data_IF_017637692806
#
_entry.id   IF_017637692806
#
_cell.length_a   1.000
_cell.length_b   1.000
_cell.length_c   1.000
_cell.angle_alpha   90.00
_cell.angle_beta   90.00
_cell.angle_gamma   90.00
#
_symmetry.space_group_name_H-M   'P 1'
#
loop_
_entity.id
_entity.type
_entity.pdbx_description
1 polymer ?
#
# COMPACT_ATOMS: atom_id res chain seq x y z
N UNK A 1 7.36 -11.55 26.73
CA UNK A 1 7.56 -10.56 25.97
C UNK A 1 7.03 -10.42 25.01
N UNK A 2 7.21 -9.14 24.65
CA UNK A 2 6.12 -8.65 23.71
C UNK A 2 6.73 -9.04 22.12
N UNK A 3 5.96 -9.62 21.43
CA UNK A 3 5.93 -10.06 20.02
C UNK A 3 6.47 -8.99 19.36
N UNK A 4 7.68 -8.98 18.52
CA UNK A 4 7.55 -7.64 17.35
C UNK A 4 6.81 -8.07 16.29
N UNK A 5 6.38 -7.22 16.37
CA UNK A 5 5.81 -6.52 14.86
C UNK A 5 6.40 -6.35 14.01
N UNK A 6 5.51 -6.82 12.63
CA UNK A 6 6.52 -6.34 11.43
C UNK A 6 6.13 -5.36 11.22
N UNK A 7 7.45 -4.96 10.47
CA UNK A 7 6.91 -3.67 9.58
C UNK A 7 7.07 -3.78 8.31
N UNK A 8 5.78 -3.64 7.51
CA UNK A 8 5.43 -3.72 6.03
C UNK A 8 6.09 -2.61 5.18
N UNK A 9 6.27 -2.90 4.16
CA UNK A 9 6.77 -1.85 3.06
C UNK A 9 5.35 -1.41 2.12
N UNK A 10 4.97 -0.03 2.09
CA UNK A 10 4.31 0.14 1.55
C UNK A 10 3.94 1.45 0.68
N UNK A 11 3.40 1.53 0.01
CA UNK A 11 3.89 2.49 -1.51
C UNK A 11 2.22 2.73 -1.55
N UNK A 12 1.78 4.09 -1.37
CA UNK A 12 1.13 5.23 -1.73
C UNK A 12 0.72 5.66 -3.01
N UNK A 13 -0.21 5.50 -3.61
CA UNK A 13 -0.55 5.42 -5.17
C UNK A 13 -0.67 7.45 -4.92
N UNK A 14 -0.30 7.96 -6.28
CA UNK A 14 -0.04 9.27 -6.39
C UNK A 14 -1.64 9.98 -5.57
N UNK A 15 -2.84 9.02 -5.87
CA UNK A 15 -4.07 9.66 -6.24
C UNK A 15 -4.59 10.15 -4.35
N UNK A 16 -3.45 9.31 -3.76
CA UNK A 16 -3.50 9.39 -1.98
C UNK A 16 -3.14 10.57 -1.62
N UNK A 17 -2.89 10.53 0.29
CA UNK A 17 -2.69 11.77 0.65
C UNK A 17 -1.62 11.42 0.94
N UNK A 18 -0.42 12.39 1.12
CA UNK A 18 1.06 12.00 1.59
C UNK A 18 0.75 11.05 3.18
N UNK A 19 2.09 10.48 3.32
CA UNK A 19 2.07 9.62 4.15
C UNK A 19 1.99 9.98 6.02
N UNK A 20 2.17 11.43 6.10
CA UNK A 20 2.03 12.22 7.12
C UNK A 20 0.57 12.46 7.81
N UNK A 21 -0.23 11.67 6.97
CA UNK A 21 -1.94 11.69 7.07
C UNK A 21 -2.40 10.47 7.14
N UNK A 22 -1.62 9.71 7.77
CA UNK A 22 -1.59 8.27 7.60
C UNK A 22 -0.48 7.89 8.89
N UNK A 23 -1.26 8.54 10.49
CA UNK A 23 -0.07 9.00 11.28
C UNK A 23 0.55 7.00 11.87
N UNK A 24 -0.49 6.29 12.12
CA UNK A 24 -0.06 5.26 12.26
C UNK A 24 0.50 4.37 11.64
N UNK A 25 0.21 4.10 10.02
CA UNK A 25 1.08 3.48 9.38
C UNK A 25 2.35 4.16 9.07
N UNK A 26 2.73 5.09 8.86
CA UNK A 26 3.97 5.98 9.10
C UNK A 26 4.64 5.93 10.49
N UNK A 27 4.28 5.90 11.51
CA UNK A 27 4.87 5.26 12.14
C UNK A 27 5.12 3.65 12.58
N UNK A 28 4.07 2.91 12.08
CA UNK A 28 4.72 1.39 12.46
C UNK A 28 5.23 0.97 11.44
N UNK A 29 4.84 1.61 10.39
CA UNK A 29 5.09 0.49 8.69
C UNK A 29 6.27 1.17 7.91
N UNK A 30 7.04 0.86 7.24
CA UNK A 30 7.79 1.82 6.32
C UNK A 30 6.90 2.36 5.43
N UNK A 31 5.92 3.28 5.13
CA UNK A 31 5.73 3.90 4.07
C UNK A 31 6.03 5.14 3.44
N UNK A 32 5.93 5.15 2.04
CA UNK A 32 6.30 6.27 1.12
C UNK A 32 5.57 6.31 -0.30
N UNK A 33 4.82 7.47 -0.49
CA UNK A 33 4.02 7.98 -0.97
C UNK A 33 4.96 7.96 -2.54
N UNK A 34 4.60 7.40 -3.49
CA UNK A 34 4.95 7.37 -5.04
C UNK A 34 5.70 8.98 -5.55
N UNK A 35 4.65 9.73 -5.39
CA UNK A 35 5.07 11.67 -5.89
C UNK A 35 5.67 12.05 -4.79
N UNK A 36 5.85 12.03 -3.48
CA UNK A 36 5.74 13.20 -2.47
C UNK A 36 6.98 12.24 -2.26
N UNK A 37 7.11 11.17 -1.65
CA UNK A 37 8.82 10.35 -1.25
C UNK A 37 9.76 9.66 -2.31
N UNK A 38 8.96 9.46 -3.22
CA UNK A 38 9.85 8.67 -4.33
C UNK A 38 10.28 9.58 -5.47
N UNK A 39 9.30 10.95 -5.73
CA UNK A 39 9.06 11.69 -6.65
C UNK A 39 9.01 11.51 -8.61
N UNK A 40 8.24 10.33 -8.20
CA UNK A 40 7.61 9.69 -9.39
C UNK A 40 6.71 9.75 -9.64
N UNK A 41 6.57 11.60 -9.68
CA UNK A 41 5.03 12.24 -10.15
C UNK A 41 4.54 11.44 -11.64
N UNK A 42 3.07 11.39 -11.95
CA UNK A 42 3.02 11.08 -13.36
C UNK A 42 3.02 10.02 -13.54
N UNK A 43 3.33 9.00 -12.69
CA UNK A 43 3.93 7.49 -13.35
C UNK A 43 2.74 6.87 -13.41
N UNK A 44 2.90 5.58 -14.76
CA UNK A 44 1.77 4.94 -15.20
C UNK A 44 1.27 3.83 -14.26
N UNK A 45 0.22 3.39 -14.20
CA UNK A 45 0.10 2.27 -13.48
C UNK A 45 1.07 0.78 -13.37
N UNK A 46 1.38 0.21 -14.95
CA UNK A 46 2.44 -0.34 -15.49
C UNK A 46 3.80 0.12 -14.39
N UNK A 47 4.24 1.40 -14.45
CA UNK A 47 5.29 1.69 -14.16
C UNK A 47 5.65 1.59 -12.28
N UNK A 48 4.07 1.84 -11.78
CA UNK A 48 3.64 2.07 -10.35
C UNK A 48 4.00 0.58 -9.65
N UNK A 49 3.90 -0.26 -10.71
CA UNK A 49 3.75 -1.72 -9.73
C UNK A 49 4.85 -2.12 -10.60
N UNK A 50 5.89 -1.90 -11.64
CA UNK A 50 7.19 -1.99 -11.44
C UNK A 50 8.02 -2.00 -10.16
N UNK A 51 7.99 -0.28 -10.15
CA UNK A 51 8.55 0.41 -8.78
C UNK A 51 8.50 -0.63 -7.43
N UNK A 52 6.96 -0.89 -7.25
CA UNK A 52 6.49 -1.30 -5.91
C UNK A 52 7.54 -3.11 -6.18
N UNK A 53 7.09 -3.83 -7.01
CA UNK A 53 8.00 -5.01 -7.31
C UNK A 53 9.65 -5.01 -6.82
N UNK A 54 10.56 -3.48 -7.44
CA UNK A 54 11.68 -3.49 -7.29
C UNK A 54 11.94 -3.10 -5.98
N UNK A 55 10.91 -2.52 -5.14
CA UNK A 55 10.97 -2.35 -3.86
C UNK A 55 10.45 -3.13 -2.63
N UNK A 56 9.69 -3.96 -3.40
CA UNK A 56 9.68 -5.25 -2.53
C UNK A 56 8.22 -4.31 -1.58
N UNK A 57 7.49 -3.35 -2.20
CA UNK A 57 6.26 -2.77 -1.07
C UNK A 57 4.98 -3.20 -1.76
N UNK A 58 4.09 -3.04 -0.86
CA UNK A 58 2.48 -3.30 -1.14
C UNK A 58 2.29 -2.32 -1.56
N UNK A 59 1.28 -1.86 -2.60
CA UNK A 59 0.62 -1.08 -2.83
C UNK A 59 -0.68 -0.60 -2.34
N UNK A 60 -1.04 1.02 -1.85
CA UNK A 60 -2.09 0.74 -1.71
C UNK A 60 -2.77 2.01 -2.71
N UNK A 61 -3.92 1.72 -3.38
CA UNK A 61 -4.64 2.14 -4.28
C UNK A 61 -6.21 2.64 -4.17
N UNK A 62 -6.42 3.67 -4.50
CA UNK A 62 -7.96 3.61 -5.40
C UNK A 62 -8.23 3.00 -6.76
N UNK A 63 -7.51 2.99 -7.21
CA UNK A 63 -7.50 2.38 -8.91
C UNK A 63 -7.38 1.06 -8.65
N UNK A 64 -8.16 0.73 -8.01
CA UNK A 64 -8.64 -1.12 -7.67
C UNK A 64 -9.10 -1.94 -9.17
N UNK A 65 -9.34 -1.52 -9.80
CA UNK A 65 -9.97 -2.57 -11.40
C UNK A 65 -8.16 -2.86 -11.93
N UNK A 66 -7.68 -1.87 -12.12
CA UNK A 66 -6.62 -2.14 -12.97
C UNK A 66 -4.96 -2.31 -12.47
N UNK A 67 -5.06 -1.31 -10.79
CA UNK A 67 -3.80 -2.68 -10.14
C UNK A 67 -4.12 -3.66 -9.83
N UNK A 68 -5.26 -4.42 -9.74
CA UNK A 68 -5.64 -5.81 -9.26
C UNK A 68 -5.20 -6.35 -9.95
N UNK A 69 -5.49 -5.92 -11.24
CA UNK A 69 -4.67 -7.00 -12.74
C UNK A 69 -3.41 -7.14 -12.35
N UNK A 70 -2.72 -5.72 -12.53
CA UNK A 70 -1.36 -5.46 -12.64
C UNK A 70 -0.80 -6.31 -11.55
N UNK A 71 -1.35 -6.49 -10.59
CA UNK A 71 -0.87 -7.06 -9.32
C UNK A 71 -0.64 -8.66 -9.49
N UNK A 72 -1.90 -9.05 -9.96
CA UNK A 72 -1.50 -10.37 -9.91
C UNK A 72 -0.64 -10.90 -11.14
N UNK A 73 -0.51 -10.08 -12.55
CA UNK A 73 0.64 -10.24 -13.39
C UNK A 73 2.14 -10.44 -12.78
N UNK A 74 2.19 -9.06 -12.10
CA UNK A 74 3.56 -9.12 -11.72
C UNK A 74 4.20 -9.77 -10.14
N UNK A 75 3.06 -10.23 -9.62
CA UNK A 75 3.13 -10.91 -7.93
C UNK A 75 3.42 -9.59 -7.39
N UNK A 76 2.82 -8.63 -7.34
CA UNK A 76 2.94 -7.15 -6.44
C UNK A 76 1.48 -7.56 -5.73
N UNK A 77 1.51 -7.38 -3.93
CA UNK A 77 0.19 -7.13 -3.22
C UNK A 77 -0.46 -5.91 -3.04
N UNK A 78 -1.31 -6.11 -3.46
CA UNK A 78 -2.12 -4.61 -3.56
C UNK A 78 -3.36 -4.32 -2.32
N UNK A 79 -3.59 -3.19 -1.81
CA UNK A 79 -4.49 -2.82 -1.13
C UNK A 79 -5.78 -1.78 -1.64
N UNK A 80 -6.82 -2.30 -2.33
CA UNK A 80 -7.46 -1.22 -2.97
C UNK A 80 -8.39 -0.57 -1.74
N UNK A 81 -8.28 0.47 -2.08
CA UNK A 81 -9.09 1.53 -0.83
C UNK A 81 -10.24 2.24 -1.29
N UNK A 82 -11.71 1.70 -1.29
CA UNK A 82 -12.62 2.90 -1.65
C UNK A 82 -12.53 4.09 -0.91
N UNK A 83 -13.34 5.10 -2.17
CA UNK A 83 -13.14 6.30 -1.81
C UNK A 83 -13.83 7.18 -0.71
N UNK A 84 -14.93 6.17 -0.29
CA UNK A 84 -15.69 6.98 0.67
C UNK A 84 -14.64 6.91 2.04
N UNK A 85 -13.77 6.73 2.25
CA UNK A 85 -13.13 6.55 3.72
C UNK A 85 -12.43 7.70 3.36
N UNK A 86 -12.25 8.52 4.28
CA UNK A 86 -11.03 9.57 4.59
C UNK A 86 -9.89 8.77 5.38
N UNK A 87 -8.88 9.23 5.30
CA UNK A 87 -7.40 8.96 5.57
C UNK A 87 -7.38 8.75 7.15
N UNK A 88 -7.86 8.99 7.77
CA UNK A 88 -7.90 8.65 9.31
C UNK A 88 -8.76 7.33 9.61
N UNK A 89 -9.48 6.83 8.88
CA UNK A 89 -10.34 5.70 8.56
C UNK A 89 -9.43 4.74 8.28
N UNK A 90 -8.86 4.87 6.73
CA UNK A 90 -7.70 4.54 6.34
C UNK A 90 -6.81 3.55 6.77
N UNK A 91 -6.23 4.67 7.79
CA UNK A 91 -4.83 4.43 8.51
C UNK A 91 -5.71 3.21 9.46
N UNK A 92 -6.46 3.34 10.47
CA UNK A 92 -7.21 2.47 11.15
C UNK A 92 -7.19 1.30 10.32
N UNK A 93 -8.07 1.28 9.40
CA UNK A 93 -8.76 0.27 8.94
C UNK A 93 -7.28 -0.97 8.23
N UNK A 94 -6.28 0.11 7.74
CA UNK A 94 -5.21 -0.42 6.94
C UNK A 94 -3.98 -1.43 7.93
N UNK A 95 -3.96 -0.76 9.55
CA UNK A 95 -3.38 -1.28 10.47
C UNK A 95 -3.85 -2.23 10.51
N UNK A 96 -4.96 -2.57 10.82
CA UNK A 96 -5.91 -3.92 11.38
C UNK A 96 -5.81 -4.92 10.55
N UNK A 97 -5.98 -4.45 8.78
CA UNK A 97 -5.02 -5.87 8.14
C UNK A 97 -4.03 -6.28 8.20
N UNK A 98 -3.16 -5.01 8.64
CA UNK A 98 -1.62 -5.59 8.53
C UNK A 98 -1.21 -6.47 9.71
N UNK A 99 -2.42 -6.21 10.47
CA UNK A 99 -2.20 -7.04 12.03
C UNK A 99 -2.24 -8.35 11.87
N UNK A 100 -3.30 -8.66 11.09
CA UNK A 100 -3.96 -10.08 10.71
C UNK A 100 -2.93 -10.51 9.62
N UNK A 101 -2.31 -10.08 8.59
CA UNK A 101 -1.14 -10.30 7.41
C UNK A 101 -0.22 -11.31 8.26
N UNK A 102 0.47 -12.46 7.67
CA UNK A 102 1.28 -13.23 7.78
C UNK A 102 2.07 -12.79 7.01
N UNK A 103 3.70 -12.06 7.53
CA UNK A 103 4.74 -11.40 6.95
C UNK A 103 5.23 -12.77 5.91
N UNK A 104 4.78 -12.80 4.26
CA UNK A 104 5.24 -13.84 3.45
C UNK A 104 5.58 -12.75 2.17
N UNK A 105 6.47 -13.44 1.10
CA UNK A 105 6.45 -12.77 0.36
C UNK A 105 5.61 -12.40 -0.77
N UNK A 106 5.83 -11.44 -1.46
CA UNK A 106 4.85 -11.23 -2.25
C UNK A 106 4.28 -11.76 -3.40
N UNK A 107 3.02 -12.13 -3.25
CA UNK A 107 2.64 -12.95 -4.59
C UNK A 107 1.36 -12.50 -5.62
N UNK A 108 0.98 -11.66 -5.64
CA UNK A 108 -0.26 -10.73 -6.30
C UNK A 108 -1.32 -11.05 -5.55
N UNK A 109 -1.63 -10.90 -4.07
CA UNK A 109 -2.34 -11.25 -3.27
C UNK A 109 -3.25 -9.89 -3.67
N UNK A 110 -4.85 -9.35 -3.60
CA UNK A 110 -5.76 -8.86 -3.43
C UNK A 110 -6.31 -8.37 -2.06
N UNK A 111 -6.62 -7.49 -1.23
CA UNK A 111 -7.27 -6.92 -0.32
C UNK A 111 -8.05 -5.52 -0.61
N UNK A 112 -9.36 -5.82 -0.34
CA UNK A 112 -10.11 -4.75 -0.51
C UNK A 112 -10.36 -4.09 0.94
N UNK A 113 -10.13 -2.83 0.99
CA UNK A 113 -10.31 -1.97 2.57
C UNK A 113 -11.50 -1.15 2.55
N UNK A 114 -12.55 -1.33 2.72
CA UNK A 114 -13.71 -0.84 2.86
C UNK A 114 -14.24 -0.24 4.39
#
# INVERSE_FOLDING_TARGET
MATRQRRFKLLLDEMLPRRDKYPQLNNYHNIRHIAHDLKEKGASDEEVIKLAKKLGRIVITKNIKHLRKLGEEHNVDILGVVETLAPEQLDKKIMAVLQKMKFKKMKGRFTKIT
#
